data_IF_930196052845
#
_entry.id   IF_930196052845
#
_cell.length_a   1.000
_cell.length_b   1.000
_cell.length_c   1.000
_cell.angle_alpha   90.00
_cell.angle_beta   90.00
_cell.angle_gamma   90.00
#
_symmetry.space_group_name_H-M   'P 1'
#
loop_
_entity.id
_entity.type
_entity.pdbx_description
1 polymer ?
#
# COMPACT_ATOMS: atom_id res chain seq x y z
N UNK A 1 -15.18 -12.33 9.21
CA UNK A 1 -15.91 -12.01 10.70
C UNK A 1 -14.60 -10.92 11.08
N UNK A 2 -15.71 -9.63 10.93
CA UNK A 2 -15.68 -8.15 10.66
C UNK A 2 -15.40 -7.17 12.44
N UNK A 3 -16.29 -7.64 12.91
CA UNK A 3 -17.00 -7.27 14.17
C UNK A 3 -16.87 -8.51 14.98
N UNK A 4 -16.58 -7.97 16.54
CA UNK A 4 -16.53 -8.54 18.16
C UNK A 4 -17.11 -7.93 18.74
N UNK A 5 -17.97 -8.52 19.51
CA UNK A 5 -18.73 -7.88 20.75
C UNK A 5 -17.72 -7.55 21.99
N UNK A 6 -17.21 -7.08 22.63
CA UNK A 6 -16.43 -7.03 24.02
C UNK A 6 -17.58 -6.53 24.61
N UNK A 7 -17.59 -7.51 25.45
CA UNK A 7 -18.73 -6.81 27.15
C UNK A 7 -18.18 -5.79 27.73
N UNK A 8 -19.46 -4.96 28.26
CA UNK A 8 -18.98 -3.39 28.41
C UNK A 8 -18.40 -2.64 27.95
N UNK A 9 -17.99 -3.05 27.01
CA UNK A 9 -17.24 -1.48 25.75
C UNK A 9 -17.77 -1.57 25.00
N UNK A 10 -18.51 -2.69 24.36
CA UNK A 10 -19.23 -2.62 22.85
C UNK A 10 -18.96 -2.86 21.49
N UNK A 11 -19.29 -2.99 20.37
CA UNK A 11 -18.39 -3.55 19.42
C UNK A 11 -17.51 -2.61 19.01
N UNK A 12 -16.28 -4.17 18.98
CA UNK A 12 -14.71 -3.54 18.28
C UNK A 12 -14.26 -4.19 16.75
N UNK A 13 -14.37 -3.11 16.30
CA UNK A 13 -14.34 -3.76 14.64
C UNK A 13 -12.75 -2.37 14.51
N UNK A 14 -12.04 -3.49 13.29
CA UNK A 14 -10.59 -2.59 12.84
C UNK A 14 -10.41 -1.27 12.24
N UNK A 15 -9.97 -0.57 12.54
CA UNK A 15 -9.94 0.87 11.84
C UNK A 15 -10.20 0.80 10.69
N UNK A 16 -9.93 1.61 9.73
CA UNK A 16 -10.59 1.67 8.33
C UNK A 16 -8.93 2.48 7.70
N UNK A 17 -8.94 2.01 6.99
CA UNK A 17 -7.58 2.49 6.00
C UNK A 17 -7.01 4.30 6.80
N UNK A 18 -7.96 5.05 6.08
CA UNK A 18 -8.12 6.10 6.90
C UNK A 18 -7.56 6.97 8.88
N UNK A 19 -8.07 5.83 8.89
CA UNK A 19 -7.89 5.84 10.49
C UNK A 19 -6.27 4.92 10.90
N UNK A 20 -6.00 4.02 9.87
CA UNK A 20 -4.58 3.65 10.01
C UNK A 20 -3.29 4.47 9.17
N UNK A 21 -4.02 5.22 8.34
CA UNK A 21 -2.95 6.01 7.71
C UNK A 21 -2.81 7.42 8.92
N UNK A 22 -3.38 7.56 9.63
CA UNK A 22 -3.39 8.84 10.50
C UNK A 22 -2.47 7.53 12.06
N UNK A 23 -2.81 6.46 12.06
CA UNK A 23 -1.77 5.85 13.04
C UNK A 23 -0.81 5.76 12.91
N UNK A 24 -0.11 5.21 11.75
CA UNK A 24 0.87 5.41 11.15
C UNK A 24 1.95 6.85 11.32
N UNK A 25 1.93 7.89 11.86
CA UNK A 25 2.62 8.86 11.78
C UNK A 25 2.78 8.59 13.38
N UNK A 26 2.01 7.52 14.35
CA UNK A 26 2.66 7.67 15.47
C UNK A 26 3.58 5.90 15.79
N UNK A 27 4.80 5.99 16.62
CA UNK A 27 5.43 5.00 16.76
C UNK A 27 5.22 4.90 18.49
N UNK A 28 5.49 3.04 18.13
CA UNK A 28 5.87 2.46 19.53
C UNK A 28 4.12 2.06 20.03
N UNK A 29 4.43 1.74 20.99
CA UNK A 29 3.43 1.24 22.09
C UNK A 29 2.22 2.14 22.01
N UNK A 30 2.19 2.92 22.11
CA UNK A 30 1.30 4.50 22.22
C UNK A 30 0.55 4.50 20.71
N UNK A 31 1.04 3.70 19.36
CA UNK A 31 0.31 3.36 18.14
C UNK A 31 -0.64 1.94 18.59
N UNK A 32 -0.24 1.15 19.35
CA UNK A 32 -1.19 -0.09 19.88
C UNK A 32 -1.96 0.42 20.30
N UNK A 33 -2.11 1.45 21.50
CA UNK A 33 -2.81 1.45 22.25
C UNK A 33 -4.16 1.96 21.56
N UNK A 34 -3.76 3.24 20.53
CA UNK A 34 -4.97 3.94 19.86
C UNK A 34 -5.29 2.70 18.92
N UNK A 35 -4.54 1.91 18.25
CA UNK A 35 -5.65 0.78 17.25
C UNK A 35 -6.73 0.47 18.41
N UNK A 36 -6.23 0.15 19.65
CA UNK A 36 -7.10 -0.79 20.67
C UNK A 36 -8.10 0.68 20.97
N UNK A 37 -8.15 1.63 21.25
CA UNK A 37 -8.92 2.42 21.73
C UNK A 37 -9.66 2.73 19.93
N UNK A 38 -9.49 3.17 18.98
CA UNK A 38 -10.38 3.79 18.17
C UNK A 38 -10.87 2.79 17.02
N UNK A 39 -10.88 1.09 17.45
CA UNK A 39 -11.49 0.03 17.52
C UNK A 39 -12.73 0.32 17.85
N UNK A 40 -12.55 0.24 19.27
CA UNK A 40 -14.10 0.87 20.11
C UNK A 40 -14.52 1.23 19.79
N UNK A 41 -14.10 2.81 18.98
CA UNK A 41 -14.84 4.01 18.67
C UNK A 41 -14.91 5.06 19.90
N UNK A 42 -13.71 5.04 20.79
CA UNK A 42 -13.27 5.97 22.06
C UNK A 42 -11.94 6.78 21.75
N UNK A 43 -11.38 7.48 22.78
CA UNK A 43 -10.44 8.12 22.42
C UNK A 43 -9.28 7.58 23.55
N UNK A 44 -7.93 7.35 23.04
CA UNK A 44 -6.89 6.53 23.97
C UNK A 44 -7.11 7.24 25.66
N UNK A 45 -7.23 8.23 25.80
CA UNK A 45 -7.45 8.62 27.44
C UNK A 45 -9.10 7.57 28.06
N UNK A 46 -10.27 7.40 27.43
CA UNK A 46 -10.91 6.70 27.96
C UNK A 46 -10.63 5.28 27.76
N UNK A 47 -10.09 4.88 26.96
CA UNK A 47 -9.60 3.59 27.23
C UNK A 47 -8.49 3.14 27.95
N UNK A 48 -7.59 4.39 28.29
CA UNK A 48 -6.72 4.27 29.81
C UNK A 48 -7.66 4.12 31.19
N UNK A 49 -8.72 4.87 30.72
CA UNK A 49 -9.66 4.74 31.79
C UNK A 49 -10.45 3.31 32.28
N UNK A 50 -10.73 2.23 31.36
CA UNK A 50 -10.96 1.00 31.45
C UNK A 50 -10.24 0.79 32.30
N UNK A 51 -11.11 -0.55 33.16
CA UNK A 51 -10.02 -1.60 34.06
C UNK A 51 -9.56 -2.24 32.88
N UNK A 52 -8.44 -3.04 33.23
CA UNK A 52 -6.97 -3.90 32.77
C UNK A 52 -7.37 -5.17 32.05
N UNK A 53 -8.85 -5.86 32.90
CA UNK A 53 -9.02 -6.72 32.08
C UNK A 53 -10.06 -6.27 30.74
N UNK A 54 -10.76 -5.55 31.31
CA UNK A 54 -11.25 -5.17 29.84
C UNK A 54 -10.87 -4.22 28.52
N UNK A 55 -9.65 -3.77 28.87
CA UNK A 55 -8.57 -3.59 27.85
C UNK A 55 -7.77 -4.83 27.30
N UNK A 56 -7.77 -5.84 28.21
CA UNK A 56 -7.92 -7.40 27.76
C UNK A 56 -8.25 -8.07 26.27
N UNK A 57 -9.62 -7.74 26.96
CA UNK A 57 -10.74 -8.48 26.27
C UNK A 57 -10.50 -7.36 24.87
N UNK A 58 -10.39 -6.44 25.18
CA UNK A 58 -10.24 -5.78 23.71
C UNK A 58 -9.14 -6.25 23.04
N UNK A 59 -8.00 -6.38 23.88
CA UNK A 59 -7.00 -6.68 22.79
C UNK A 59 -6.95 -8.35 22.47
N UNK A 60 -7.94 -9.07 23.14
CA UNK A 60 -8.05 -10.47 22.58
C UNK A 60 -9.17 -10.47 21.50
N UNK A 61 -10.13 -9.26 21.02
CA UNK A 61 -10.91 -8.94 19.88
C UNK A 61 -9.82 -8.76 19.01
N UNK A 62 -9.12 -8.00 19.40
CA UNK A 62 -7.88 -7.53 18.24
C UNK A 62 -7.31 -8.61 17.72
N UNK A 63 -6.36 -9.47 18.31
CA UNK A 63 -6.22 -10.42 17.77
C UNK A 63 -6.81 -11.70 17.30
N UNK A 64 -8.12 -11.57 17.68
CA UNK A 64 -9.06 -12.93 17.18
C UNK A 64 -9.13 -11.81 15.30
N UNK A 65 -9.35 -10.76 15.38
CA UNK A 65 -9.76 -10.11 13.99
C UNK A 65 -8.68 -10.30 13.18
N UNK A 66 -7.11 -9.83 13.89
CA UNK A 66 -5.69 -10.10 13.35
C UNK A 66 -5.84 -11.32 12.81
N UNK A 67 -6.66 -12.43 13.26
CA UNK A 67 -5.60 -13.58 13.21
C UNK A 67 -5.64 -14.34 11.50
N UNK A 68 -4.84 -14.98 11.12
CA UNK A 68 -4.64 -15.08 9.68
C UNK A 68 -5.66 -16.00 9.17
N UNK A 69 -6.75 -16.32 10.09
CA UNK A 69 -7.84 -17.64 9.74
C UNK A 69 -8.86 -16.71 9.55
N UNK A 70 -8.72 -14.88 9.72
CA UNK A 70 -10.38 -14.24 9.42
C UNK A 70 -9.46 -13.50 8.28
N UNK A 71 -8.09 -13.30 8.29
CA UNK A 71 -7.80 -12.60 7.06
C UNK A 71 -7.98 -13.32 5.73
N UNK A 72 -9.19 -13.43 5.02
CA UNK A 72 -9.06 -13.89 3.54
C UNK A 72 -7.90 -13.02 3.09
N UNK A 73 -6.94 -14.17 2.29
CA UNK A 73 -6.48 -13.04 1.61
C UNK A 73 -6.93 -12.70 0.79
N UNK A 74 -6.90 -11.32 0.24
CA UNK A 74 -7.43 -10.62 -0.94
C UNK A 74 -6.71 -11.24 -1.85
N UNK A 75 -7.17 -12.29 -2.22
CA UNK A 75 -6.37 -12.82 -3.37
C UNK A 75 -5.46 -11.88 -4.25
N UNK A 76 -4.53 -12.77 -4.43
CA UNK A 76 -3.62 -11.51 -5.10
C UNK A 76 -3.86 -11.17 -6.52
N UNK A 77 -4.01 -9.69 -6.45
CA UNK A 77 -4.31 -9.02 -7.63
C UNK A 77 -4.19 -10.01 -8.79
N UNK A 78 -4.90 -10.71 -9.71
CA UNK A 78 -4.61 -11.56 -10.74
C UNK A 78 -2.94 -11.28 -11.35
N UNK A 79 -2.53 -12.04 -11.40
CA UNK A 79 -0.73 -11.32 -11.49
C UNK A 79 -1.03 -10.51 -12.84
N UNK A 80 -0.64 -9.28 -12.92
CA UNK A 80 -0.69 -8.59 -13.97
C UNK A 80 0.60 -8.60 -14.48
N UNK A 81 0.59 -9.39 -15.54
CA UNK A 81 1.70 -9.89 -16.44
C UNK A 81 2.91 -8.76 -15.65
N UNK A 82 3.31 -9.63 -14.68
CA UNK A 82 4.47 -8.46 -13.66
C UNK A 82 5.69 -8.71 -14.25
N UNK A 83 6.16 -7.78 -15.45
CA UNK A 83 7.65 -7.96 -15.83
C UNK A 83 8.57 -7.97 -14.50
N UNK A 84 9.35 -8.99 -14.52
CA UNK A 84 10.53 -8.90 -13.65
C UNK A 84 11.37 -7.90 -14.01
N UNK A 85 11.37 -6.69 -13.55
CA UNK A 85 12.49 -5.84 -13.69
C UNK A 85 13.74 -6.12 -12.50
N UNK A 86 14.83 -6.34 -13.48
CA UNK A 86 16.28 -6.45 -13.47
C UNK A 86 16.36 -5.51 -11.62
N UNK A 87 16.52 -5.73 -10.80
CA UNK A 87 17.27 -4.83 -9.88
C UNK A 87 18.76 -4.63 -9.82
N UNK A 88 18.89 -3.25 -10.21
CA UNK A 88 20.51 -2.39 -10.41
C UNK A 88 20.23 -1.72 -11.12
N UNK A 89 21.46 -1.11 -11.58
CA UNK A 89 21.58 0.20 -12.84
C UNK A 89 21.30 -0.57 -14.10
N UNK A 90 19.58 -0.11 -14.60
CA UNK A 90 19.28 -0.64 -16.04
C UNK A 90 19.96 -0.17 -17.10
N UNK A 91 20.48 -0.54 -18.22
CA UNK A 91 21.02 -0.01 -19.47
C UNK A 91 20.31 1.09 -19.95
N UNK A 92 20.48 1.47 -20.93
CA UNK A 92 20.12 2.51 -21.92
C UNK A 92 18.80 1.74 -22.77
N UNK A 93 18.96 0.30 -23.73
CA UNK A 93 18.07 -0.27 -23.79
C UNK A 93 17.00 -0.78 -22.90
N UNK A 94 17.49 -1.38 -21.97
CA UNK A 94 16.74 -2.30 -20.74
C UNK A 94 15.67 -1.02 -20.39
N UNK A 95 16.07 0.13 -20.21
CA UNK A 95 14.78 1.29 -20.17
C UNK A 95 14.12 1.82 -20.98
N UNK A 96 14.54 1.59 -22.59
CA UNK A 96 13.89 1.58 -23.88
C UNK A 96 12.81 0.08 -23.68
N UNK A 97 12.78 -0.75 -23.39
CA UNK A 97 12.31 -1.80 -23.67
C UNK A 97 11.47 -2.10 -22.37
N UNK A 98 11.49 -1.40 -21.05
CA UNK A 98 10.79 -0.75 -20.09
C UNK A 98 9.77 0.17 -20.52
N UNK A 99 10.32 1.28 -21.25
CA UNK A 99 9.22 2.56 -21.49
C UNK A 99 8.44 1.92 -22.74
N UNK A 100 8.38 1.32 -23.52
CA UNK A 100 7.76 0.58 -24.74
C UNK A 100 6.60 -0.36 -24.01
N UNK A 101 7.44 -1.42 -23.32
CA UNK A 101 6.15 -1.95 -22.51
C UNK A 101 4.88 -1.24 -21.77
N UNK A 102 5.32 -0.20 -21.05
CA UNK A 102 4.50 1.47 -19.76
C UNK A 102 3.53 1.40 -20.72
N UNK A 103 4.09 2.38 -22.27
CA UNK A 103 3.24 2.91 -22.92
C UNK A 103 2.28 2.11 -23.89
N UNK A 104 2.39 0.64 -23.70
CA UNK A 104 1.28 -0.51 -24.37
C UNK A 104 0.81 -0.74 -23.46
N UNK A 105 1.39 -0.84 -21.94
CA UNK A 105 0.06 -1.13 -20.89
C UNK A 105 -1.15 0.15 -20.33
N UNK A 106 -0.09 1.24 -20.70
CA UNK A 106 -0.84 2.45 -20.64
C UNK A 106 -2.06 2.85 -21.43
N UNK A 107 -1.94 2.44 -22.55
CA UNK A 107 -2.89 2.46 -23.81
C UNK A 107 -4.09 1.71 -23.49
N UNK A 108 -3.83 0.68 -23.02
CA UNK A 108 -4.81 -0.19 -22.21
C UNK A 108 -6.01 -0.21 -21.04
N UNK A 109 -5.04 0.43 -20.42
CA UNK A 109 -5.88 1.13 -18.89
C UNK A 109 -6.41 2.37 -19.38
N UNK A 110 -8.17 2.00 -18.52
CA UNK A 110 -8.53 3.65 -18.68
C UNK A 110 -7.89 4.09 -17.90
N UNK A 111 -8.29 5.62 -17.99
CA UNK A 111 -7.36 7.47 -17.76
C UNK A 111 -7.94 7.09 -16.41
N UNK A 112 -6.90 7.81 -15.63
CA UNK A 112 -6.58 7.38 -13.97
C UNK A 112 -5.79 6.16 -13.52
N UNK A 113 -6.08 4.98 -14.36
CA UNK A 113 -5.78 4.21 -13.94
C UNK A 113 -4.04 3.31 -13.77
N UNK A 114 -3.74 4.28 -14.48
CA UNK A 114 -2.11 4.28 -14.87
C UNK A 114 -1.54 4.47 -13.41
N UNK A 115 -1.48 5.49 -12.84
CA UNK A 115 -0.81 5.80 -11.58
C UNK A 115 -0.79 4.47 -10.35
N UNK A 116 -2.07 4.42 -9.89
CA UNK A 116 -2.08 3.20 -9.03
C UNK A 116 -1.48 1.77 -9.56
N UNK A 117 -1.67 1.63 -10.77
CA UNK A 117 -0.99 0.48 -11.15
C UNK A 117 0.26 -0.02 -11.07
N UNK A 118 0.80 1.36 -11.28
CA UNK A 118 2.92 1.41 -11.28
C UNK A 118 3.01 1.25 -9.72
N UNK A 119 1.96 1.43 -8.56
CA UNK A 119 2.40 1.34 -7.29
C UNK A 119 2.43 -0.41 -7.22
N UNK A 120 1.36 -0.79 -7.64
CA UNK A 120 1.55 -2.57 -7.59
C UNK A 120 2.46 -3.48 -8.42
N UNK A 121 3.48 -2.59 -8.91
CA UNK A 121 4.63 -3.72 -9.85
C UNK A 121 6.12 -3.43 -8.67
N UNK A 122 6.55 -4.33 -8.59
CA UNK A 122 7.79 -5.08 -7.80
C UNK A 122 8.78 -4.25 -8.45
N UNK A 123 9.40 -3.02 -7.93
CA UNK A 123 10.36 -2.87 -8.23
C UNK A 123 10.40 -1.71 -9.20
N UNK A 124 9.66 -1.29 -9.48
CA UNK A 124 9.21 -0.13 -10.47
C UNK A 124 8.73 1.76 -9.68
N UNK A 125 9.55 2.08 -10.02
CA UNK A 125 8.99 3.46 -9.13
C UNK A 125 8.05 4.17 -9.98
N UNK A 126 7.50 5.44 -9.75
CA UNK A 126 6.82 6.13 -10.37
C UNK A 126 8.18 7.52 -11.49
N UNK A 127 8.79 7.22 -10.65
CA UNK A 127 10.14 8.22 -11.28
C UNK A 127 10.65 7.67 -12.28
N UNK A 128 11.14 6.46 -12.39
CA UNK A 128 11.65 5.07 -12.65
C UNK A 128 10.61 5.40 -13.87
N UNK A 129 9.44 4.81 -13.93
CA UNK A 129 8.55 4.08 -14.88
C UNK A 129 8.68 6.13 -15.84
N UNK A 130 8.44 7.08 -15.48
CA UNK A 130 8.38 8.12 -16.57
C UNK A 130 9.40 8.39 -16.87
N UNK A 131 10.66 8.38 -16.61
CA UNK A 131 11.97 8.06 -16.91
C UNK A 131 12.29 7.29 -18.18
N UNK A 132 11.64 6.36 -18.25
CA UNK A 132 11.61 5.25 -19.17
C UNK A 132 10.70 5.28 -20.57
N UNK A 133 9.39 5.93 -19.76
CA UNK A 133 8.74 6.31 -20.73
C UNK A 133 8.74 7.50 -21.60
N UNK A 134 9.84 8.39 -21.11
CA UNK A 134 10.06 9.96 -21.68
C UNK A 134 11.18 9.03 -22.91
N UNK A 135 12.31 8.74 -22.33
CA UNK A 135 13.14 7.65 -22.95
C UNK A 135 12.76 7.01 -24.39
N UNK A 136 11.62 6.65 -24.05
CA UNK A 136 10.85 5.57 -25.29
C UNK A 136 10.33 6.41 -26.03
N UNK A 137 9.47 7.54 -25.33
CA UNK A 137 8.88 8.29 -26.44
C UNK A 137 9.66 9.50 -27.06
N UNK A 138 10.82 9.66 -26.66
CA UNK A 138 11.94 10.60 -27.42
C UNK A 138 12.31 11.66 -26.92
N UNK A 139 11.93 11.73 -25.84
CA UNK A 139 12.14 13.22 -25.03
C UNK A 139 13.30 13.69 -24.73
N UNK A 140 14.23 13.49 -25.26
CA UNK A 140 15.89 13.75 -24.80
C UNK A 140 17.13 13.40 -26.11
N UNK A 141 16.68 12.35 -26.94
CA UNK A 141 17.73 11.49 -27.08
C UNK A 141 18.44 11.92 -28.97
N UNK A 142 17.28 12.29 -29.48
CA UNK A 142 17.05 13.26 -30.53
C UNK A 142 18.53 14.03 -30.85
N UNK A 143 18.13 15.24 -29.06
CA UNK A 143 19.35 15.84 -29.18
C UNK A 143 20.27 15.54 -28.80
N UNK A 144 20.82 14.24 -28.47
CA UNK A 144 22.27 14.11 -28.21
C UNK A 144 23.15 13.11 -29.30
N UNK A 145 21.85 12.32 -30.28
CA UNK A 145 22.91 11.66 -31.19
C UNK A 145 22.84 12.91 -32.43
N UNK A 146 21.51 13.88 -32.97
CA UNK A 146 22.05 14.94 -34.03
C UNK A 146 23.67 16.03 -33.43
N UNK A 147 23.63 15.75 -32.26
CA UNK A 147 25.03 16.52 -31.61
C UNK A 147 26.87 16.01 -31.70
N UNK A 148 26.43 14.18 -32.13
CA UNK A 148 26.95 13.62 -32.15
C UNK A 148 27.86 13.05 -33.42
N UNK A 149 26.66 13.34 -34.36
CA UNK A 149 26.98 13.26 -35.81
C UNK A 149 27.09 14.64 -37.09
#
# INVERSE_FOLDING_TARGET
>A
MTEIEVEGVGIYRLPNEWQYGRLGRMRGEKRHTAVLAFGCGMTVRQFNKLPADKQHEVHRAYLKLMSPSNVVPLGDPAPAETRSIPRGHLSVDQKLAVGRWLLKVKAQLPHGHFGPWIETQKGLSRSMASQCMRLATGGRQDAREELAA
#
